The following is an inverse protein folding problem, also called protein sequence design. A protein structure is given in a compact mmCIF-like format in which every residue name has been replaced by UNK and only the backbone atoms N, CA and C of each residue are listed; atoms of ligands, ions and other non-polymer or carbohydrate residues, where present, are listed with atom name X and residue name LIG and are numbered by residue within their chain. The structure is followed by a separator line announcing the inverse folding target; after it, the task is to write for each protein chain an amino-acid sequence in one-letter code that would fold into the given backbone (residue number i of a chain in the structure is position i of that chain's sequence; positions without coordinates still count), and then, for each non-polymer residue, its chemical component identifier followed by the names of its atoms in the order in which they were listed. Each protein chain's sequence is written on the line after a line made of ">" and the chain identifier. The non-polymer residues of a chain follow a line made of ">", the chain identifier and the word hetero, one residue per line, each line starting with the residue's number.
data_IF_121450786370
#
_entry.id   IF_121450786370
#
_cell.length_a   1.000
_cell.length_b   1.000
_cell.length_c   1.000
_cell.angle_alpha   90.00
_cell.angle_beta   90.00
_cell.angle_gamma   90.00
#
_symmetry.space_group_name_H-M   'P 1'
#
loop_
_entity.id
_entity.type
_entity.pdbx_description
1 polymer ?
#
# COMPACT_ATOMS: atom_id res chain seq x y z
N UNK A 1 -23.77 1.78 -2.15
CA UNK A 1 -23.04 2.34 -0.74
C UNK A 1 -22.20 2.99 -1.23
N UNK A 2 -21.64 4.38 -0.52
CA UNK A 2 -20.18 4.58 -0.52
C UNK A 2 -18.88 3.92 0.39
N UNK A 3 -17.94 4.01 -0.26
CA UNK A 3 -17.20 3.16 0.61
C UNK A 3 -16.44 3.89 1.38
N UNK A 4 -15.76 3.92 3.13
CA UNK A 4 -14.97 4.08 3.62
C UNK A 4 -13.34 4.15 3.91
N UNK A 5 -12.57 4.61 3.60
CA UNK A 5 -11.50 4.43 3.12
C UNK A 5 -10.21 4.72 4.69
N UNK A 6 -9.52 3.60 4.91
CA UNK A 6 -8.53 3.42 5.70
C UNK A 6 -7.27 2.92 4.90
N UNK A 7 -5.97 3.82 5.03
CA UNK A 7 -4.71 3.60 5.41
C UNK A 7 -3.98 3.09 6.42
N UNK A 8 -3.50 1.78 6.36
CA UNK A 8 -2.48 1.51 7.74
C UNK A 8 -1.38 1.14 7.47
N UNK A 9 -0.91 2.75 7.60
CA UNK A 9 1.19 2.72 7.73
C UNK A 9 1.17 3.98 7.06
N UNK A 10 2.04 4.56 7.29
CA UNK A 10 2.44 6.21 6.97
C UNK A 10 4.00 5.90 6.62
N UNK A 11 4.85 5.25 6.40
CA UNK A 11 6.06 5.57 5.96
C UNK A 11 6.26 6.06 4.20
N UNK A 12 7.35 5.74 3.77
CA UNK A 12 7.30 6.50 2.60
C UNK A 12 6.66 6.08 1.49
N UNK A 13 6.51 5.10 1.57
CA UNK A 13 5.23 4.32 0.46
C UNK A 13 3.78 4.61 0.54
N UNK A 14 3.83 4.43 1.86
CA UNK A 14 2.15 4.69 2.27
C UNK A 14 1.66 6.31 2.47
N UNK A 15 2.64 6.89 2.55
CA UNK A 15 2.28 8.32 2.36
C UNK A 15 2.29 8.91 0.98
N UNK A 16 3.24 8.14 0.02
CA UNK A 16 2.84 8.20 -1.27
C UNK A 16 1.52 7.86 -2.07
N UNK A 17 1.27 6.64 -1.26
CA UNK A 17 -0.14 6.03 -1.60
C UNK A 17 -1.23 7.49 -1.17
N UNK A 18 -1.04 7.50 0.28
CA UNK A 18 -2.12 8.35 0.81
C UNK A 18 -2.38 9.57 0.17
N UNK A 19 -1.63 10.09 -0.68
CA UNK A 19 -1.65 11.35 -1.60
C UNK A 19 -3.07 10.62 -3.16
N UNK A 20 -2.33 9.15 -3.56
CA UNK A 20 -2.89 8.88 -4.80
C UNK A 20 -4.67 8.67 -4.49
N UNK A 21 -4.59 7.74 -3.31
CA UNK A 21 -6.01 8.08 -2.29
C UNK A 21 -6.94 8.79 -2.50
N UNK A 22 -6.70 9.77 -1.88
CA UNK A 22 -7.22 10.82 -1.45
C UNK A 22 -7.33 11.78 -2.59
N UNK A 23 -6.64 12.13 -3.80
CA UNK A 23 -7.19 12.79 -4.47
C UNK A 23 -7.96 11.89 -5.84
N UNK A 24 -7.88 10.76 -5.53
CA UNK A 24 -9.46 9.94 -6.34
C UNK A 24 -10.15 9.44 -5.16
N UNK A 25 -10.42 9.52 -4.19
CA UNK A 25 -11.50 9.81 -3.38
C UNK A 25 -12.61 10.82 -3.72
N UNK A 26 -11.79 12.13 -3.81
CA UNK A 26 -12.31 13.46 -3.86
C UNK A 26 -12.93 13.61 -5.33
N UNK A 27 -12.18 12.78 -6.32
CA UNK A 27 -12.48 12.56 -7.95
C UNK A 27 -13.76 11.56 -7.81
N UNK A 28 -14.34 11.07 -6.74
CA UNK A 28 -15.21 10.15 -7.10
C UNK A 28 -16.19 10.01 -5.53
N UNK A 29 -17.12 11.49 -6.07
CA UNK A 29 -17.73 11.58 -4.73
C UNK A 29 -19.13 10.88 -4.30
N UNK A 30 -19.42 9.91 -5.76
CA UNK A 30 -20.26 9.38 -5.64
C UNK A 30 -20.73 7.66 -5.07
N UNK A 31 -18.90 7.23 -5.11
CA UNK A 31 -18.30 6.03 -4.46
C UNK A 31 -18.03 5.64 -3.10
N UNK A 32 -17.48 6.93 -2.90
CA UNK A 32 -16.66 7.03 -1.68
C UNK A 32 -17.23 8.11 -0.88
N UNK A 33 -16.62 7.96 0.89
CA UNK A 33 -16.70 9.09 1.09
C UNK A 33 -15.57 10.32 1.33
N UNK A 34 -15.67 11.79 1.42
CA UNK A 34 -14.90 12.47 1.15
C UNK A 34 -13.61 12.20 1.80
N UNK A 35 -13.37 11.37 3.00
CA UNK A 35 -12.03 11.61 4.26
C UNK A 35 -11.85 10.11 3.80
N UNK A 36 -10.48 10.60 3.81
CA UNK A 36 -9.51 9.21 3.87
C UNK A 36 -8.45 8.85 5.12
N UNK A 37 -8.92 7.94 6.07
CA UNK A 37 -8.01 8.32 7.41
C UNK A 37 -6.66 7.59 7.10
N UNK A 38 -5.54 7.84 7.68
CA UNK A 38 -4.13 7.45 7.64
C UNK A 38 -4.29 6.45 8.80
N UNK A 39 -3.49 5.53 9.15
CA UNK A 39 -2.89 4.99 10.48
C UNK A 39 -1.42 5.69 10.86
N UNK A 40 -1.03 6.33 11.51
CA UNK A 40 0.38 6.90 11.51
C UNK A 40 0.73 6.43 12.56
N UNK A 41 1.87 5.78 12.74
CA UNK A 41 2.45 5.26 13.98
C UNK A 41 2.72 6.60 15.04
N UNK A 42 2.30 6.55 16.16
CA UNK A 42 2.65 8.07 16.47
C UNK A 42 4.03 7.80 17.36
N UNK A 43 4.88 8.99 16.70
CA UNK A 43 6.58 9.43 16.90
C UNK A 43 6.52 10.47 17.32
N UNK A 44 7.35 11.15 18.42
CA UNK A 44 8.01 12.62 18.57
C UNK A 44 8.79 13.10 16.91
N UNK A 45 8.71 14.45 16.11
CA UNK A 45 9.03 15.28 15.35
C UNK A 45 9.24 16.81 15.86
N UNK A 46 10.91 16.51 16.19
CA UNK A 46 10.84 18.22 16.33
C UNK A 46 9.97 18.62 17.89
N UNK A 47 10.04 17.75 18.44
CA UNK A 47 9.07 18.29 19.79
C UNK A 47 7.39 17.85 19.66
N UNK A 48 7.00 17.55 18.62
CA UNK A 48 5.81 17.81 18.71
C UNK A 48 4.94 16.09 18.25
N UNK A 49 3.84 15.76 18.41
CA UNK A 49 3.28 14.51 17.62
C UNK A 49 3.11 14.53 16.47
N UNK A 50 4.46 13.61 15.61
CA UNK A 50 4.34 13.47 13.75
C UNK A 50 2.66 13.73 13.66
N UNK A 51 1.61 12.91 13.98
CA UNK A 51 0.28 13.16 13.43
C UNK A 51 0.34 14.79 13.21
N UNK A 52 -0.17 15.50 14.53
CA UNK A 52 -0.35 16.71 14.44
C UNK A 52 -0.08 17.67 13.48
N UNK A 53 1.67 17.70 13.37
CA UNK A 53 2.58 18.26 12.44
C UNK A 53 1.87 17.59 11.19
N UNK A 54 1.72 16.46 11.12
CA UNK A 54 0.84 15.61 9.27
C UNK A 54 0.11 16.44 8.71
N UNK A 55 -0.67 16.81 10.21
CA UNK A 55 -2.76 17.06 9.58
C UNK A 55 -2.62 18.91 9.74
N UNK A 56 -1.49 19.54 10.66
CA UNK A 56 -0.91 20.64 9.96
C UNK A 56 -0.51 21.38 8.88
N UNK A 57 0.55 20.64 8.69
CA UNK A 57 1.54 20.72 7.13
C UNK A 57 0.79 20.40 6.21
N UNK A 58 -0.08 19.20 6.38
CA UNK A 58 -0.39 18.57 4.85
C UNK A 58 0.81 17.80 4.05
N UNK A 59 1.75 17.32 5.00
CA UNK A 59 3.25 16.56 4.35
C UNK A 59 3.55 15.73 5.68
N UNK A 60 4.13 14.75 5.10
CA UNK A 60 4.74 13.71 6.20
C UNK A 60 6.49 14.24 5.80
N UNK A 61 7.24 15.04 7.26
CA UNK A 61 8.22 15.42 6.79
C UNK A 61 9.14 14.44 6.96
N UNK A 62 8.82 13.22 7.99
CA UNK A 62 9.77 12.61 8.12
C UNK A 62 9.97 11.36 7.10
N UNK A 63 8.84 11.11 6.47
CA UNK A 63 9.19 9.91 5.35
C UNK A 63 8.82 10.13 3.70
N UNK A 64 7.93 11.22 4.09
CA UNK A 64 7.95 12.06 2.15
C UNK A 64 7.99 13.40 2.58
N UNK A 65 9.13 13.97 2.73
CA UNK A 65 9.34 15.91 2.66
C UNK A 65 8.73 16.04 1.35
N UNK A 66 8.68 17.67 1.47
CA UNK A 66 8.23 18.39 0.21
C UNK A 66 6.98 17.91 -0.53
N UNK A 67 6.14 16.59 -0.24
CA UNK A 67 5.18 16.48 -1.20
C UNK A 67 3.76 17.08 -0.22
N UNK A 68 2.60 17.70 -1.05
CA UNK A 68 1.83 17.70 -0.06
C UNK A 68 0.70 17.21 -0.03
N UNK A 69 -0.17 16.63 1.04
CA UNK A 69 -1.60 15.89 0.65
C UNK A 69 -2.65 16.45 1.00
N UNK A 70 -3.56 16.01 -0.39
CA UNK A 70 -4.67 16.54 -0.49
C UNK A 70 -5.55 17.07 1.25
N UNK A 71 -6.69 18.10 1.24
CA UNK A 71 -6.93 18.07 2.39
C UNK A 71 -7.81 17.09 3.50
N UNK A 72 -8.49 16.29 2.68
CA UNK A 72 -9.54 15.20 2.78
C UNK A 72 -8.40 13.89 3.56
N UNK A 73 -6.80 13.61 3.51
CA UNK A 73 -6.35 12.84 4.15
C UNK A 73 -6.14 13.11 5.45
N UNK A 74 -6.30 12.22 6.36
CA UNK A 74 -5.82 12.17 8.25
C UNK A 74 -5.40 11.40 8.87
N UNK A 75 -4.16 12.07 9.34
CA UNK A 75 -3.47 11.64 10.17
C UNK A 75 -4.31 11.28 11.61
N UNK A 76 -4.45 9.56 11.61
CA UNK A 76 -4.62 8.97 13.15
C UNK A 76 -3.77 7.97 13.68
N UNK A 77 -3.24 8.76 15.01
CA UNK A 77 -2.32 7.96 15.58
C UNK A 77 -2.74 6.47 15.68
N UNK A 78 -4.28 6.12 16.40
CA UNK A 78 -4.38 5.49 16.95
C UNK A 78 -5.61 4.39 16.32
N UNK A 79 -4.58 3.13 15.72
CA UNK A 79 -5.19 2.17 14.59
C UNK A 79 -6.58 1.56 14.38
N UNK A 80 -7.15 1.09 16.16
CA UNK A 80 -8.77 0.95 15.93
C UNK A 80 -9.39 2.50 15.45
N UNK A 81 -8.95 3.30 16.11
CA UNK A 81 -10.06 4.95 15.52
C UNK A 81 -9.92 5.06 14.03
N UNK A 82 -8.84 4.73 13.36
CA UNK A 82 -8.55 4.82 12.28
C UNK A 82 -9.01 3.57 11.29
N UNK A 83 -9.44 2.68 11.63
CA UNK A 83 -9.90 1.96 10.74
C UNK A 83 -11.37 0.99 11.15
N UNK A 84 -11.91 1.56 11.94
CA UNK A 84 -13.45 1.63 12.60
C UNK A 84 -14.32 2.02 11.31
N UNK A 85 -15.19 1.26 10.93
CA UNK A 85 -16.34 1.62 9.88
C UNK A 85 -15.77 1.75 9.07
N UNK A 86 -14.29 1.15 8.45
CA UNK A 86 -13.78 1.08 7.60
C UNK A 86 -14.21 0.13 6.45
N UNK A 87 -14.92 0.43 5.33
CA UNK A 87 -15.55 -0.73 4.15
C UNK A 87 -14.35 -0.77 3.78
N UNK A 88 -13.14 -0.34 3.74
CA UNK A 88 -11.97 -0.70 2.66
C UNK A 88 -10.95 -0.02 3.26
N UNK A 89 -9.59 -1.33 3.34
CA UNK A 89 -8.40 -1.07 4.49
C UNK A 89 -7.32 -1.32 3.42
N UNK A 90 -6.37 -0.66 3.34
CA UNK A 90 -5.25 -0.34 2.74
C UNK A 90 -3.88 -0.49 3.31
N UNK A 91 -3.26 -2.18 3.46
CA UNK A 91 -2.43 -2.10 4.21
C UNK A 91 -0.67 -1.97 3.66
N UNK A 92 0.01 -0.99 3.80
CA UNK A 92 1.32 -0.68 3.36
C UNK A 92 2.17 -0.19 4.42
N UNK A 93 2.47 -1.16 5.19
CA UNK A 93 3.21 -1.08 6.27
C UNK A 93 4.61 -2.54 6.12
N UNK A 94 5.69 -1.83 6.73
CA UNK A 94 6.62 -2.74 6.84
C UNK A 94 6.24 -4.21 7.20
N UNK A 95 6.85 -5.57 6.68
CA UNK A 95 6.16 -6.99 6.82
C UNK A 95 5.98 -7.46 8.36
N UNK A 96 7.16 -7.05 8.96
CA UNK A 96 7.49 -7.17 10.34
C UNK A 96 5.69 -7.02 11.41
N UNK A 97 5.06 -5.81 11.42
CA UNK A 97 4.32 -5.24 11.99
C UNK A 97 2.85 -5.82 11.57
N UNK A 98 2.71 -6.71 10.14
CA UNK A 98 1.47 -6.89 9.81
C UNK A 98 0.84 -8.02 11.03
N UNK A 99 1.45 -9.20 11.85
CA UNK A 99 0.63 -9.85 12.64
C UNK A 99 0.40 -9.05 13.81
N UNK A 100 0.87 -7.81 14.37
CA UNK A 100 0.73 -7.43 15.66
C UNK A 100 -0.81 -6.46 15.31
N UNK A 101 -0.63 -5.68 13.93
CA UNK A 101 -1.18 -5.19 13.35
C UNK A 101 -2.84 -5.37 13.31
N UNK A 102 -3.23 -6.90 12.65
CA UNK A 102 -3.92 -7.60 12.46
C UNK A 102 -4.49 -8.11 14.14
N UNK A 103 -3.85 -8.11 15.16
CA UNK A 103 -4.24 -9.03 15.98
C UNK A 103 -4.89 -7.89 16.76
N UNK A 104 -4.09 -6.48 16.56
CA UNK A 104 -5.21 -5.19 17.30
C UNK A 104 -6.46 -5.09 16.58
N UNK A 105 -6.65 -5.19 15.24
CA UNK A 105 -7.52 -4.89 14.51
C UNK A 105 -8.79 -6.12 13.95
N UNK A 106 -8.25 -7.05 14.53
CA UNK A 106 -9.59 -8.57 14.56
C UNK A 106 -11.11 -7.83 15.34
N UNK A 107 -10.75 -7.24 16.15
CA UNK A 107 -12.31 -7.47 16.92
C UNK A 107 -13.13 -5.63 16.48
N UNK A 108 -12.38 -4.81 15.29
CA UNK A 108 -12.48 -3.78 15.59
C UNK A 108 -12.66 -3.09 14.36
N UNK A 109 -12.79 -4.28 13.00
CA UNK A 109 -13.25 -4.05 11.81
C UNK A 109 -14.81 -4.53 11.54
N UNK A 110 -14.87 -3.90 10.27
CA UNK A 110 -15.88 -4.37 9.30
C UNK A 110 -16.00 -5.91 9.26
N UNK A 111 -17.12 -6.94 9.20
CA UNK A 111 -16.74 -7.74 8.58
C UNK A 111 -17.20 -8.25 7.11
N UNK A 112 -17.74 -7.16 6.43
CA UNK A 112 -17.82 -7.10 5.16
C UNK A 112 -16.55 -6.04 4.94
N UNK A 113 -15.88 -5.38 5.62
CA UNK A 113 -14.63 -5.12 4.89
C UNK A 113 -14.00 -5.43 3.79
N UNK A 114 -13.03 -4.60 2.86
CA UNK A 114 -12.42 -5.56 1.83
C UNK A 114 -11.16 -4.43 1.97
N UNK A 115 -10.33 -5.49 1.80
CA UNK A 115 -8.35 -4.88 1.89
C UNK A 115 -7.99 -5.29 0.72
N UNK A 116 -6.95 -4.14 0.55
CA UNK A 116 -5.29 -4.38 -0.39
C UNK A 116 -4.30 -4.20 0.29
N UNK A 117 -3.37 -5.12 0.03
CA UNK A 117 -1.99 -5.44 0.34
C UNK A 117 -1.16 -4.76 -0.30
N UNK A 118 -0.58 -3.57 0.06
CA UNK A 118 0.35 -3.32 -0.85
C UNK A 118 1.95 -3.64 -0.11
N UNK A 119 1.88 -4.87 0.86
CA UNK A 119 3.09 -5.05 1.73
C UNK A 119 3.89 -6.02 0.31
N UNK A 120 4.79 -5.95 0.19
CA UNK A 120 6.24 -6.37 -0.61
C UNK A 120 7.11 -7.44 0.04
N UNK A 121 7.16 -8.95 -0.41
CA UNK A 121 7.83 -9.61 0.44
C UNK A 121 6.68 -11.37 0.72
N UNK A 122 7.13 -12.25 0.99
CA UNK A 122 6.82 -13.29 1.53
C UNK A 122 7.08 -14.05 3.08
N UNK A 123 6.60 -14.73 3.68
CA UNK A 123 7.10 -15.45 4.57
C UNK A 123 7.44 -16.77 4.31
N UNK A 124 8.89 -17.15 4.51
CA UNK A 124 8.98 -17.98 4.30
C UNK A 124 9.42 -18.91 5.40
N UNK A 125 8.78 -20.07 5.67
CA UNK A 125 9.03 -21.12 6.54
C UNK A 125 9.81 -22.16 5.85
N UNK A 126 10.61 -23.41 6.15
CA UNK A 126 10.92 -24.72 5.93
C UNK A 126 9.97 -25.36 5.51
N UNK A 127 8.93 -24.77 5.83
CA UNK A 127 7.78 -26.24 4.76
C UNK A 127 6.25 -25.28 4.21
N UNK A 128 6.59 -24.14 4.37
CA UNK A 128 5.49 -23.17 3.91
C UNK A 128 5.93 -21.64 3.64
N UNK A 129 5.50 -21.55 2.32
CA UNK A 129 5.74 -20.47 1.80
C UNK A 129 4.23 -19.28 2.27
N UNK A 130 4.10 -18.35 2.55
CA UNK A 130 2.62 -17.66 3.25
C UNK A 130 2.67 -15.86 2.09
N UNK A 131 1.78 -16.08 1.86
CA UNK A 131 1.59 -14.43 1.45
C UNK A 131 0.75 -13.82 2.48
N UNK A 132 1.30 -12.92 2.19
CA UNK A 132 0.70 -11.63 3.44
C UNK A 132 -0.73 -11.47 3.33
N UNK A 133 -1.02 -11.38 1.92
CA UNK A 133 -2.83 -11.44 1.68
C UNK A 133 -3.47 -12.12 2.68
N UNK A 134 -3.02 -13.50 2.47
CA UNK A 134 -3.08 -14.73 3.05
C UNK A 134 -3.44 -14.59 4.20
N UNK A 135 -1.93 -13.79 5.37
CA UNK A 135 -1.99 -14.13 6.76
C UNK A 135 -3.09 -12.73 6.84
N UNK A 136 -3.64 -11.79 6.27
CA UNK A 136 -4.29 -10.75 6.58
C UNK A 136 -5.27 -11.19 6.21
N UNK A 137 -6.32 -12.04 5.61
CA UNK A 137 -7.38 -12.53 5.32
C UNK A 137 -7.86 -13.66 6.27
N UNK A 138 -6.70 -14.58 6.78
CA UNK A 138 -7.26 -15.73 8.03
C UNK A 138 -7.24 -14.67 9.11
N UNK A 139 -6.11 -13.95 9.36
CA UNK A 139 -6.33 -13.26 10.57
C UNK A 139 -7.69 -12.23 10.85
N UNK A 140 -8.37 -11.39 9.77
CA UNK A 140 -9.46 -10.83 10.36
C UNK A 140 -10.52 -11.44 9.36
N UNK A 141 -10.34 -12.04 8.68
CA UNK A 141 -11.59 -12.60 8.13
C UNK A 141 -12.43 -12.54 6.88
N UNK A 142 -11.56 -11.11 6.52
CA UNK A 142 -11.71 -10.09 5.20
C UNK A 142 -11.22 -11.03 4.02
N UNK A 143 -11.66 -10.38 2.90
CA UNK A 143 -11.12 -10.70 1.00
C UNK A 143 -10.36 -9.18 1.09
N UNK A 144 -8.82 -10.27 0.45
CA UNK A 144 -7.70 -9.55 0.39
C UNK A 144 -7.22 -9.63 -1.00
N UNK A 145 -7.15 -8.64 -1.62
CA UNK A 145 -6.07 -8.18 -2.79
C UNK A 145 -4.70 -7.83 -2.74
N UNK A 146 -4.16 -7.88 -3.65
CA UNK A 146 -2.54 -7.25 -3.59
C UNK A 146 -2.59 -6.45 -4.78
N UNK A 147 -1.10 -5.38 -4.35
CA UNK A 147 -0.72 -4.47 -5.46
C UNK A 147 0.32 -4.29 -5.10
N UNK A 148 1.18 -4.86 -6.54
CA UNK A 148 2.63 -4.83 -6.74
C UNK A 148 3.17 -4.06 -8.20
N UNK A 149 4.30 -3.53 -8.14
CA UNK A 149 4.27 -3.06 -9.49
C UNK A 149 5.72 -2.43 -8.97
N UNK A 150 6.56 -1.44 -10.07
CA UNK A 150 7.58 -1.47 -10.30
C UNK A 150 7.87 0.16 -10.01
N UNK A 151 7.63 0.25 -8.93
CA UNK A 151 7.12 1.79 -8.26
C UNK A 151 8.42 2.06 -7.11
N UNK A 152 8.70 3.37 -7.27
CA UNK A 152 9.54 4.17 -6.19
C UNK A 152 8.34 5.00 -5.30
N UNK A 153 8.64 5.50 -4.45
CA UNK A 153 7.59 6.35 -3.53
C UNK A 153 7.76 7.50 -4.09
N UNK A 154 8.71 7.98 -4.10
CA UNK A 154 9.16 9.44 -4.08
C UNK A 154 8.88 9.51 -5.51
N UNK A 155 9.44 8.80 -6.52
CA UNK A 155 8.74 9.06 -8.22
C UNK A 155 7.01 9.27 -8.17
N UNK A 156 6.72 8.06 -7.36
CA UNK A 156 5.58 8.03 -7.88
C UNK A 156 4.53 9.64 -7.14
N UNK A 157 5.08 9.95 -6.07
CA UNK A 157 4.45 10.86 -5.28
C UNK A 157 4.97 12.23 -5.73
N UNK A 158 6.15 12.75 -6.99
CA UNK A 158 5.89 13.55 -7.76
C UNK A 158 6.06 13.44 -9.17
N UNK A 159 4.93 12.62 -9.06
CA UNK A 159 3.80 11.98 -10.24
C UNK A 159 4.06 11.70 -11.44
N UNK A 160 5.63 11.02 -11.36
CA UNK A 160 6.49 10.63 -12.39
C UNK A 160 5.59 9.67 -12.94
N UNK A 161 5.49 9.10 -14.42
CA UNK A 161 4.95 8.27 -15.11
C UNK A 161 5.03 6.74 -14.06
N UNK A 162 4.43 5.67 -14.07
CA UNK A 162 5.04 4.55 -13.54
C UNK A 162 3.65 3.44 -13.61
N UNK A 163 3.86 2.57 -13.37
CA UNK A 163 3.34 0.89 -13.92
C UNK A 163 2.58 0.20 -12.45
N UNK A 164 1.54 -0.10 -12.21
CA UNK A 164 1.64 -1.41 -11.07
C UNK A 164 0.27 -2.00 -11.14
N UNK A 165 0.70 -3.90 -10.86
CA UNK A 165 -0.86 -4.26 -11.06
C UNK A 165 -1.51 -5.12 -9.92
N UNK A 166 -3.05 -4.83 -9.90
CA UNK A 166 -3.36 -5.28 -8.79
C UNK A 166 -4.19 -7.07 -9.06
N UNK A 167 -3.94 -7.71 -8.32
CA UNK A 167 -3.95 -9.07 -8.33
C UNK A 167 -5.82 -8.39 -7.47
N UNK A 168 -6.41 -9.25 -7.50
CA UNK A 168 -7.79 -9.37 -6.64
C UNK A 168 -8.75 -10.52 -7.66
N UNK A 169 -8.96 -12.08 -6.38
CA UNK A 169 -10.29 -12.68 -6.74
C UNK A 169 -11.36 -12.40 -7.51
N UNK A 170 -11.99 -11.09 -6.71
CA UNK A 170 -13.63 -10.92 -7.30
C UNK A 170 -12.93 -9.66 -7.91
N UNK A 171 -13.93 -9.57 -9.14
CA UNK A 171 -14.05 -8.29 -9.86
C UNK A 171 -14.92 -7.12 -9.36
N UNK A 172 -15.49 -6.94 -8.39
CA UNK A 172 -16.14 -5.98 -7.76
C UNK A 172 -15.32 -5.20 -6.73
N UNK A 173 -14.30 -6.08 -6.27
CA UNK A 173 -12.91 -5.54 -5.78
C UNK A 173 -12.01 -4.74 -6.12
N UNK A 174 -11.14 -5.42 -7.74
CA UNK A 174 -10.77 -5.31 -8.99
C UNK A 174 -11.22 -3.80 -9.17
N UNK A 175 -12.28 -3.37 -9.68
CA UNK A 175 -12.62 -2.21 -10.15
C UNK A 175 -12.62 -0.78 -9.28
N UNK A 176 -13.26 -1.44 -7.83
CA UNK A 176 -13.02 -0.56 -7.05
C UNK A 176 -11.12 -0.38 -6.62
N UNK A 177 -10.81 -1.01 -6.40
CA UNK A 177 -9.28 -0.84 -6.69
C UNK A 177 -8.32 0.33 -7.44
N UNK A 178 -9.21 -0.40 -8.67
CA UNK A 178 -8.71 0.35 -9.96
C UNK A 178 -8.98 2.03 -9.53
N UNK A 179 -10.57 2.05 -9.08
CA UNK A 179 -10.80 3.66 -8.81
C UNK A 179 -10.62 4.40 -7.87
N UNK A 180 -9.38 3.83 -7.07
CA UNK A 180 -8.51 4.21 -5.89
C UNK A 180 -7.01 4.70 -6.30
N UNK A 181 -6.86 3.92 -7.30
CA UNK A 181 -5.25 3.47 -7.27
C UNK A 181 -4.91 4.31 -8.47
N UNK A 182 -6.13 4.61 -9.91
CA UNK A 182 -5.78 4.64 -10.90
C UNK A 182 -5.42 6.36 -11.36
N UNK A 183 -4.37 6.89 -11.81
CA UNK A 183 -4.17 8.47 -12.22
C UNK A 183 -3.54 8.19 -13.69
N UNK A 184 -3.10 9.60 -14.07
CA UNK A 184 -2.30 9.43 -15.50
C UNK A 184 -1.21 9.29 -15.48
N UNK A 185 -0.36 9.48 -14.20
CA UNK A 185 0.95 9.32 -13.91
C UNK A 185 1.13 7.62 -13.40
N UNK A 186 -0.23 7.12 -12.46
CA UNK A 186 0.22 5.92 -11.81
C UNK A 186 -0.89 4.57 -12.88
N UNK A 187 -0.54 4.25 -13.96
CA UNK A 187 -1.22 3.43 -14.92
C UNK A 187 -1.45 1.95 -13.99
N UNK A 188 -2.84 1.32 -13.71
CA UNK A 188 -3.63 0.56 -12.60
C UNK A 188 -3.56 -0.36 -13.82
N UNK A 189 -3.11 -1.72 -13.62
CA UNK A 189 -3.79 -3.44 -14.58
C UNK A 189 -4.00 -3.98 -13.63
N UNK A 190 -5.78 -4.31 -13.62
CA UNK A 190 -6.31 -5.65 -12.66
C UNK A 190 -5.75 -7.07 -13.31
N UNK A 191 -5.77 -7.83 -12.44
CA UNK A 191 -5.99 -9.26 -12.69
C UNK A 191 -6.42 -9.92 -11.99
N UNK A 192 -6.79 -11.46 -12.44
CA UNK A 192 -7.31 -12.33 -11.38
C UNK A 192 -6.17 -12.78 -9.97
N UNK A 193 -5.06 -13.36 -10.76
CA UNK A 193 -3.94 -13.81 -9.96
C UNK A 193 -3.30 -12.88 -8.93
N UNK A 194 -3.81 -12.81 -8.00
CA UNK A 194 -3.23 -12.19 -6.65
C UNK A 194 -1.88 -12.84 -6.28
N UNK A 195 -1.78 -14.07 -6.48
CA UNK A 195 -0.67 -15.49 -5.84
C UNK A 195 0.58 -14.54 -6.60
N UNK A 196 0.14 -14.56 -7.97
CA UNK A 196 1.64 -14.26 -9.05
C UNK A 196 1.52 -12.47 -9.14
N UNK A 197 1.03 -11.65 -8.30
CA UNK A 197 1.21 -10.70 -8.12
C UNK A 197 2.36 -10.34 -7.14
N UNK A 198 2.08 -11.01 -5.67
CA UNK A 198 2.44 -11.10 -4.73
C UNK A 198 3.77 -11.94 -4.74
N UNK A 199 4.19 -12.80 -5.52
CA UNK A 199 5.41 -13.72 -5.51
C UNK A 199 6.26 -12.79 -6.37
N UNK A 200 5.77 -12.60 -7.82
CA UNK A 200 6.61 -11.41 -8.59
C UNK A 200 7.28 -10.28 -7.77
N UNK A 201 6.38 -9.48 -6.84
CA UNK A 201 6.55 -8.79 -5.65
C UNK A 201 7.88 -8.49 -4.92
N UNK A 202 7.88 -9.89 -4.61
CA UNK A 202 8.88 -10.53 -3.60
C UNK A 202 10.51 -11.30 -4.56
N UNK A 203 9.94 -12.05 -5.79
CA UNK A 203 10.81 -12.40 -5.94
C UNK A 203 11.61 -11.62 -7.01
N UNK A 204 11.25 -10.33 -7.58
CA UNK A 204 12.11 -8.73 -8.14
C UNK A 204 13.00 -8.29 -7.34
N UNK A 205 12.81 -8.73 -5.68
CA UNK A 205 14.03 -7.94 -5.06
C UNK A 205 15.48 -9.36 -5.17
N UNK A 206 15.50 -10.59 -5.03
CA UNK A 206 16.03 -11.36 -5.45
C UNK A 206 17.17 -11.18 -6.61
N UNK A 207 16.14 -10.79 -7.32
CA UNK A 207 16.76 -10.11 -8.97
C UNK A 207 17.63 -9.22 -8.89
N UNK A 208 17.30 -8.25 -8.50
CA UNK A 208 17.63 -7.30 -7.92
C UNK A 208 18.81 -7.10 -7.58
N UNK A 209 18.95 -7.87 -6.45
CA UNK A 209 20.65 -8.32 -5.74
C UNK A 209 21.65 -8.73 -6.60
N UNK A 210 21.20 -9.86 -7.36
CA UNK A 210 21.96 -10.58 -8.27
C UNK A 210 22.12 -9.96 -9.15
N UNK A 211 21.68 -8.80 -10.35
CA UNK A 211 21.63 -7.85 -10.84
C UNK A 211 22.49 -6.85 -10.44
N UNK A 212 22.40 -6.31 -9.30
CA UNK A 212 23.29 -5.21 -8.59
C UNK A 212 24.77 -5.98 -8.51
N UNK A 213 24.58 -7.11 -8.19
CA UNK A 213 26.09 -7.78 -8.47
C UNK A 213 26.94 -7.78 -9.25
N UNK A 214 26.02 -8.36 -9.95
CA UNK A 214 26.64 -8.74 -11.93
C UNK A 214 27.04 -7.16 -12.56
N UNK A 215 26.43 -6.24 -12.16
CA UNK A 215 26.58 -5.00 -12.69
C UNK A 215 28.21 -4.31 -11.95
N UNK A 216 27.96 -4.79 -10.56
CA UNK A 216 29.51 -4.34 -9.51
C UNK A 216 30.69 -4.74 -10.34
N UNK A 217 30.46 -6.47 -10.78
CA UNK A 217 31.12 -7.03 -11.61
C UNK A 217 31.89 -6.49 -12.85
N UNK A 218 30.96 -5.31 -13.47
CA UNK A 218 30.97 -5.22 -14.90
C UNK A 218 30.49 -6.29 -15.98
N UNK A 219 29.47 -6.58 -15.48
CA UNK A 219 28.78 -7.48 -16.57
C UNK A 219 27.87 -6.87 -16.96
N UNK A 220 27.31 -5.69 -17.13
CA UNK A 220 26.27 -4.73 -17.19
C UNK A 220 25.62 -5.19 -18.39
N UNK A 221 25.57 -6.12 -19.90
CA UNK A 221 24.86 -6.33 -21.15
C UNK A 221 24.13 -7.47 -20.84
N UNK A 222 24.20 -8.76 -20.00
CA UNK A 222 23.59 -9.41 -19.02
C UNK A 222 22.53 -9.31 -18.38
N UNK A 223 22.42 -8.15 -17.48
CA UNK A 223 22.09 -8.06 -16.74
C UNK A 223 20.12 -7.38 -17.24
N UNK A 224 20.09 -6.56 -18.03
CA UNK A 224 19.39 -6.04 -18.61
C UNK A 224 18.33 -6.76 -19.03
N UNK A 225 18.64 -8.04 -19.52
CA UNK A 225 18.05 -9.49 -20.31
C UNK A 225 17.31 -10.01 -19.29
N UNK A 226 17.83 -9.81 -17.65
CA UNK A 226 17.03 -10.72 -16.77
C UNK A 226 16.04 -10.12 -16.05
N UNK A 227 16.23 -8.36 -16.12
CA UNK A 227 15.13 -8.09 -15.13
C UNK A 227 13.87 -7.76 -16.33
N UNK A 228 14.06 -7.18 -17.54
CA UNK A 228 13.51 -6.76 -18.33
C UNK A 228 12.06 -8.25 -18.86
N UNK A 229 12.07 -9.28 -18.23
CA UNK A 229 11.42 -10.57 -18.50
C UNK A 229 11.10 -11.29 -17.63
N UNK A 230 10.68 -10.63 -16.55
CA UNK A 230 10.02 -11.09 -15.33
C UNK A 230 9.13 -9.85 -14.84
#
# INVERSE_FOLDING_TARGET
>A
MKESVCIIGSGNWGSAVGKIVAENVSKHPGLFYPDVRQWVFEEDYQGEKLTTVINRERENPKYLPGIKFPPNLHAVPDLVKASRDASVLIFVLPHQFVREVCEIMKDHISPTAKAISLIKGLEIKPEKVTLFSEEISKKLGIRVSALSGANIADEVAQERFCETTIGSQAKEDGELFYRLFHTDYFKVNVIRDYVGVELCGALKNVVAVGAGISDGLGYTEYVALCVSNL
#
